data_IF_942246289035
#
_entry.id   IF_942246289035
#
_cell.length_a   1.000
_cell.length_b   1.000
_cell.length_c   1.000
_cell.angle_alpha   90.00
_cell.angle_beta   90.00
_cell.angle_gamma   90.00
#
_symmetry.space_group_name_H-M   'P 1'
#
loop_
_entity.id
_entity.type
_entity.pdbx_description
1 polymer ?
#
# COMPACT_ATOMS: atom_id res chain seq x y z
N UNK A 1 -3.04 -3.67 -29.00
CA UNK A 1 -1.87 -1.99 -28.70
C UNK A 1 -0.98 -2.73 -28.13
N UNK A 2 0.05 -2.45 -28.17
CA UNK A 2 1.25 -2.58 -27.63
C UNK A 2 1.08 -2.86 -25.85
N UNK A 3 1.84 -3.78 -25.35
CA UNK A 3 1.54 -4.03 -23.72
C UNK A 3 2.38 -3.02 -23.18
N UNK A 4 1.68 -2.50 -21.94
CA UNK A 4 2.77 -1.82 -21.23
C UNK A 4 3.81 -1.84 -20.34
N UNK A 5 5.19 -1.92 -20.17
CA UNK A 5 6.36 -2.22 -19.59
C UNK A 5 5.96 -2.13 -17.87
N UNK A 6 6.09 -3.17 -17.60
CA UNK A 6 6.55 -2.36 -15.98
C UNK A 6 7.11 -3.28 -14.96
N UNK A 7 8.03 -2.28 -14.81
CA UNK A 7 8.80 -2.69 -13.55
C UNK A 7 8.81 -2.66 -12.51
N UNK A 8 8.83 -3.77 -11.82
CA UNK A 8 8.23 -4.48 -10.19
C UNK A 8 10.09 -3.68 -9.19
N UNK A 9 10.02 -2.76 -8.58
CA UNK A 9 11.05 -2.47 -7.01
C UNK A 9 10.74 -2.90 -5.79
N UNK A 10 11.32 -4.09 -5.31
CA UNK A 10 10.85 -4.69 -4.16
C UNK A 10 10.13 -6.12 -4.52
N UNK A 11 10.46 -6.91 -4.15
CA UNK A 11 10.44 -8.24 -4.49
C UNK A 11 9.41 -9.07 -2.83
N UNK A 12 8.87 -8.25 -1.82
CA UNK A 12 8.63 -8.38 -0.40
C UNK A 12 7.24 -8.76 -0.85
N UNK A 13 6.31 -8.69 0.62
CA UNK A 13 5.03 -9.44 0.41
C UNK A 13 3.77 -9.13 -0.76
N UNK A 14 4.06 -7.44 -0.59
CA UNK A 14 3.24 -6.79 -1.78
C UNK A 14 4.13 -6.95 -3.39
N UNK A 15 5.53 -6.84 -2.97
CA UNK A 15 5.67 -7.03 -4.76
C UNK A 15 5.72 -8.48 -4.89
N UNK A 16 6.02 -9.35 -4.34
CA UNK A 16 5.46 -10.62 -5.22
C UNK A 16 3.54 -10.60 -5.38
N UNK A 17 2.92 -9.76 -5.27
CA UNK A 17 1.44 -9.87 -5.49
C UNK A 17 1.34 -8.78 -6.38
N UNK A 18 2.35 -7.75 -6.74
CA UNK A 18 2.51 -6.98 -7.75
C UNK A 18 2.97 -7.90 -8.86
N UNK A 19 3.91 -8.56 -9.12
CA UNK A 19 4.24 -9.44 -9.74
C UNK A 19 3.35 -10.26 -10.84
N UNK A 20 2.26 -11.15 -9.62
CA UNK A 20 1.29 -11.51 -9.86
C UNK A 20 0.08 -10.96 -10.82
N UNK A 21 0.01 -9.84 -10.25
CA UNK A 21 -1.13 -9.18 -10.83
C UNK A 21 -1.03 -8.47 -11.69
N UNK A 22 0.71 -8.16 -12.37
CA UNK A 22 1.04 -7.75 -13.35
C UNK A 22 0.62 -8.63 -14.42
N UNK A 23 1.10 -10.03 -14.47
CA UNK A 23 0.99 -11.20 -15.10
C UNK A 23 -0.51 -11.55 -15.54
N UNK A 24 -1.19 -11.25 -14.44
CA UNK A 24 -2.93 -11.71 -15.10
C UNK A 24 -3.09 -10.45 -15.94
N UNK A 25 -2.91 -8.98 -15.79
CA UNK A 25 -3.41 -7.48 -16.46
C UNK A 25 -3.00 -8.34 -17.97
N UNK A 26 -3.97 -8.17 -18.97
CA UNK A 26 -4.17 -8.43 -20.45
C UNK A 26 -3.33 -7.11 -20.96
N UNK A 27 -3.39 -5.99 -20.81
CA UNK A 27 -2.57 -4.44 -21.33
C UNK A 27 -1.29 -4.39 -20.62
N UNK A 28 -0.46 -5.11 -19.57
CA UNK A 28 0.77 -4.85 -19.28
C UNK A 28 1.50 -6.21 -19.54
N UNK A 29 3.10 -6.05 -19.23
CA UNK A 29 4.24 -6.48 -19.35
C UNK A 29 4.93 -6.31 -18.17
N UNK A 30 5.64 -7.59 -17.47
CA UNK A 30 6.57 -7.70 -16.60
C UNK A 30 7.62 -7.66 -17.25
N UNK A 31 8.06 -6.88 -17.34
CA UNK A 31 9.68 -6.41 -17.74
C UNK A 31 11.39 -7.02 -17.05
N UNK A 32 10.62 -7.06 -15.35
CA UNK A 32 12.00 -7.19 -14.96
C UNK A 32 11.57 -7.39 -12.98
N UNK A 33 12.47 -7.23 -12.44
CA UNK A 33 12.56 -6.88 -11.11
C UNK A 33 13.46 -6.60 -10.02
N UNK A 34 13.46 -5.46 -9.72
CA UNK A 34 14.63 -4.91 -8.91
C UNK A 34 14.65 -5.01 -7.55
N UNK A 35 15.92 -5.67 -7.22
CA UNK A 35 16.20 -5.82 -5.94
C UNK A 35 17.94 -5.73 -5.17
N UNK A 36 17.93 -5.70 -4.34
CA UNK A 36 18.75 -5.16 -3.54
C UNK A 36 20.19 -5.92 -3.88
N UNK A 37 21.21 -5.71 -4.19
CA UNK A 37 22.35 -6.76 -4.38
C UNK A 37 22.23 -8.14 -3.44
N UNK A 38 22.37 -7.94 -2.42
CA UNK A 38 22.11 -8.99 -0.94
C UNK A 38 21.07 -10.36 -1.38
N UNK A 39 19.95 -9.96 -2.27
CA UNK A 39 19.05 -10.75 -2.71
C UNK A 39 18.88 -10.80 -3.86
N UNK A 40 19.27 -10.54 -4.97
CA UNK A 40 19.25 -11.06 -6.23
C UNK A 40 19.35 -12.40 -6.44
N UNK A 41 20.68 -12.61 -6.14
CA UNK A 41 20.94 -13.65 -6.56
C UNK A 41 20.11 -14.81 -5.66
N UNK A 42 19.41 -14.90 -4.65
CA UNK A 42 18.60 -15.95 -4.49
C UNK A 42 17.13 -16.09 -4.99
N UNK A 43 16.73 -14.52 -5.24
CA UNK A 43 15.34 -14.75 -5.74
C UNK A 43 15.72 -15.25 -7.13
N UNK A 44 16.64 -14.97 -8.51
CA UNK A 44 17.54 -15.58 -9.53
C UNK A 44 17.22 -17.26 -9.45
N UNK A 45 17.46 -17.80 -8.60
CA UNK A 45 17.25 -19.35 -8.25
C UNK A 45 15.47 -19.24 -8.07
N UNK A 46 14.93 -18.78 -7.30
CA UNK A 46 13.69 -19.27 -7.48
C UNK A 46 12.38 -18.82 -8.66
N UNK A 47 13.24 -17.68 -9.18
CA UNK A 47 12.21 -16.75 -9.99
C UNK A 47 12.68 -17.08 -11.50
N UNK A 48 12.68 -17.75 -12.51
CA UNK A 48 13.63 -18.17 -13.79
C UNK A 48 13.84 -17.67 -14.91
N UNK A 49 12.14 -17.17 -14.81
CA UNK A 49 11.52 -16.53 -16.20
C UNK A 49 11.30 -15.03 -16.20
N UNK A 50 11.84 -14.38 -15.12
CA UNK A 50 11.63 -12.76 -14.91
C UNK A 50 13.22 -12.32 -14.88
N UNK A 51 13.86 -11.65 -15.67
CA UNK A 51 14.84 -10.77 -15.27
C UNK A 51 14.65 -10.52 -13.82
N UNK A 52 15.64 -10.87 -13.33
CA UNK A 52 15.84 -10.14 -11.31
C UNK A 52 16.99 -9.68 -11.70
N UNK A 53 17.21 -7.87 -11.52
CA UNK A 53 18.17 -7.06 -11.58
C UNK A 53 18.11 -6.03 -10.50
N UNK A 54 19.80 -5.42 -10.35
CA UNK A 54 20.16 -4.16 -9.46
C UNK A 54 19.62 -2.54 -9.86
N UNK A 55 19.22 -1.83 -9.25
CA UNK A 55 19.25 -0.45 -9.70
C UNK A 55 20.09 -0.40 -11.14
N UNK A 56 21.68 -0.44 -10.86
CA UNK A 56 22.79 -0.41 -11.80
C UNK A 56 22.32 -0.69 -13.42
N UNK A 57 21.49 -1.96 -13.23
CA UNK A 57 21.31 -2.94 -14.11
C UNK A 57 19.95 -2.87 -15.11
N UNK A 58 18.98 -1.58 -14.46
CA UNK A 58 17.71 -1.44 -14.71
C UNK A 58 17.60 -0.95 -16.09
N UNK A 59 18.67 -0.28 -16.80
CA UNK A 59 19.13 -0.19 -18.23
C UNK A 59 18.95 -0.98 -19.25
N UNK A 60 19.86 -2.86 -18.79
CA UNK A 60 19.73 -3.50 -19.53
C UNK A 60 18.56 -4.00 -19.63
N UNK A 61 17.24 -3.72 -19.09
CA UNK A 61 15.69 -4.06 -19.47
C UNK A 61 15.05 -3.76 -20.73
N UNK A 62 16.02 -2.36 -21.22
CA UNK A 62 15.44 -1.71 -22.56
C UNK A 62 14.32 -0.95 -21.72
N UNK A 63 13.61 0.07 -22.58
CA UNK A 63 12.69 0.64 -22.18
C UNK A 63 11.17 0.22 -21.18
N UNK A 64 10.85 1.19 -20.33
CA UNK A 64 10.39 0.59 -19.03
C UNK A 64 8.85 1.87 -18.86
N UNK A 65 7.63 1.34 -19.13
CA UNK A 65 6.75 3.04 -18.79
C UNK A 65 6.43 2.89 -17.62
N UNK A 66 6.44 2.07 -16.91
CA UNK A 66 6.39 2.17 -15.70
C UNK A 66 7.05 1.26 -14.36
N UNK A 67 7.45 2.24 -13.08
CA UNK A 67 7.88 1.31 -12.20
C UNK A 67 7.25 1.43 -11.13
N UNK A 68 6.70 -0.07 -10.43
CA UNK A 68 5.91 -0.21 -9.31
C UNK A 68 6.60 -0.37 -8.24
N UNK A 69 6.84 0.49 -7.50
CA UNK A 69 7.85 0.40 -6.26
C UNK A 69 7.31 -0.59 -5.28
N UNK A 70 7.20 -1.18 -4.85
CA UNK A 70 6.79 -2.31 -4.08
C UNK A 70 7.83 -2.31 -2.33
N UNK A 71 8.14 -1.27 -1.98
CA UNK A 71 9.41 -0.69 -1.19
C UNK A 71 8.66 -0.36 0.27
N UNK A 72 8.85 -0.59 1.65
CA UNK A 72 8.74 0.30 2.56
C UNK A 72 8.56 1.64 2.16
N UNK A 73 7.65 2.59 3.08
CA UNK A 73 6.99 3.80 2.72
C UNK A 73 8.07 4.86 3.18
N UNK A 74 9.01 4.72 4.01
CA UNK A 74 10.32 5.22 4.35
C UNK A 74 11.20 5.34 3.28
N UNK A 75 11.26 4.57 2.15
CA UNK A 75 12.15 4.33 1.05
C UNK A 75 12.04 4.96 0.24
N UNK A 76 10.46 5.38 -0.17
CA UNK A 76 9.89 6.10 -1.54
C UNK A 76 10.44 7.37 -1.60
N UNK A 77 10.50 8.40 -0.68
CA UNK A 77 10.93 9.54 -0.98
C UNK A 77 12.43 9.88 -1.57
N UNK A 78 13.43 8.37 -1.07
CA UNK A 78 14.84 8.83 -2.20
C UNK A 78 14.69 7.86 -3.27
N UNK A 79 13.92 7.03 -3.10
CA UNK A 79 13.94 5.82 -4.06
C UNK A 79 12.67 6.29 -5.22
N UNK A 80 11.85 6.82 -5.46
CA UNK A 80 11.11 7.42 -6.55
C UNK A 80 11.79 7.94 -7.34
N UNK A 81 11.73 9.22 -6.95
CA UNK A 81 12.67 10.41 -7.81
C UNK A 81 14.37 9.83 -8.82
N UNK A 82 14.57 8.56 -8.39
CA UNK A 82 15.35 7.88 -9.08
C UNK A 82 14.95 7.22 -10.60
N UNK A 83 13.94 6.75 -10.30
CA UNK A 83 12.80 6.21 -11.67
C UNK A 83 12.34 6.91 -12.36
N UNK A 84 11.78 8.07 -11.60
CA UNK A 84 11.27 9.53 -12.16
C UNK A 84 12.06 10.04 -13.26
N UNK A 85 13.22 10.20 -12.59
CA UNK A 85 14.68 11.01 -13.62
C UNK A 85 15.15 10.09 -14.70
N UNK A 86 14.45 8.31 -14.48
CA UNK A 86 15.01 7.39 -15.56
C UNK A 86 13.74 7.84 -16.88
N UNK A 87 13.25 8.80 -16.73
CA UNK A 87 12.00 8.81 -17.86
C UNK A 87 10.55 7.56 -17.74
N UNK A 88 10.79 7.02 -16.31
CA UNK A 88 9.55 6.26 -16.10
C UNK A 88 8.87 7.00 -15.43
N UNK A 89 7.30 6.29 -15.69
CA UNK A 89 6.25 6.93 -14.35
C UNK A 89 6.27 5.83 -13.18
N UNK A 90 6.23 6.56 -11.82
CA UNK A 90 6.39 5.73 -10.44
C UNK A 90 4.57 5.45 -9.81
N UNK A 91 4.92 4.40 -9.27
CA UNK A 91 3.90 3.57 -8.47
C UNK A 91 4.01 3.55 -6.94
N UNK A 92 3.38 4.06 -5.88
CA UNK A 92 3.74 3.64 -4.86
C UNK A 92 2.48 3.50 -4.05
N UNK A 93 2.70 2.75 -2.63
CA UNK A 93 1.67 2.29 -1.66
C UNK A 93 2.28 2.82 -0.57
N UNK A 94 2.83 4.17 -0.67
CA UNK A 94 3.08 4.86 0.86
C UNK A 94 2.07 5.47 1.79
N UNK A 95 2.17 5.01 3.27
CA UNK A 95 0.81 4.75 3.70
C UNK A 95 1.03 5.42 4.96
N UNK A 96 2.19 6.69 5.18
CA UNK A 96 2.23 7.77 6.09
C UNK A 96 1.43 8.78 5.98
N UNK A 97 0.08 8.51 6.26
CA UNK A 97 -0.88 10.05 6.14
C UNK A 97 -0.33 11.26 6.80
N UNK A 98 -1.56 12.18 6.91
CA UNK A 98 -1.37 13.36 6.42
C UNK A 98 -0.24 14.24 6.17
N UNK A 99 0.32 14.92 7.07
CA UNK A 99 1.45 15.79 6.44
C UNK A 99 2.50 14.82 5.42
N UNK A 100 2.40 13.25 5.84
CA UNK A 100 3.73 12.59 4.83
C UNK A 100 2.90 12.57 3.20
N UNK A 101 2.09 12.18 3.39
CA UNK A 101 1.69 12.40 1.64
C UNK A 101 1.55 13.46 1.20
N UNK A 102 1.51 14.75 1.65
CA UNK A 102 1.35 16.06 1.34
C UNK A 102 2.79 16.65 0.84
N UNK A 103 3.54 16.24 1.78
CA UNK A 103 5.08 16.36 1.76
C UNK A 103 5.60 15.51 0.36
N UNK A 104 5.45 14.46 0.65
CA UNK A 104 5.81 13.87 -0.61
C UNK A 104 4.96 13.37 -2.34
N UNK A 105 3.78 14.24 -2.36
CA UNK A 105 3.24 14.90 -3.09
C UNK A 105 4.04 16.04 -4.00
N UNK A 106 4.52 17.25 -3.08
CA UNK A 106 4.76 18.38 -3.05
C UNK A 106 6.26 17.98 -3.61
N UNK A 107 6.91 17.06 -2.89
CA UNK A 107 8.35 16.87 -3.69
C UNK A 107 8.71 16.01 -5.18
N UNK A 108 7.74 14.85 -5.32
CA UNK A 108 7.72 14.41 -6.25
C UNK A 108 6.96 15.13 -7.64
N UNK A 109 6.31 15.94 -7.08
CA UNK A 109 5.68 17.07 -8.27
C UNK A 109 6.41 17.48 -9.07
N UNK A 110 7.26 17.96 -8.45
CA UNK A 110 8.07 18.92 -8.86
C UNK A 110 9.32 18.03 -9.98
N UNK A 111 10.04 16.95 -9.36
CA UNK A 111 10.49 15.91 -9.98
C UNK A 111 10.17 15.28 -11.48
N UNK A 112 8.88 15.13 -11.02
CA UNK A 112 7.98 14.19 -12.19
C UNK A 112 7.58 15.05 -13.07
N UNK A 113 7.47 16.61 -13.29
CA UNK A 113 7.35 17.86 -14.25
C UNK A 113 8.68 18.21 -14.63
N UNK A 114 9.62 18.11 -14.06
CA UNK A 114 10.86 18.17 -14.44
C UNK A 114 11.40 17.33 -15.48
N UNK A 115 10.84 16.21 -15.12
CA UNK A 115 11.64 14.70 -15.89
C UNK A 115 10.30 14.24 -17.05
N UNK A 116 9.18 15.02 -16.85
CA UNK A 116 7.93 14.42 -18.07
C UNK A 116 7.37 13.82 -17.63
N UNK A 117 7.24 12.98 -16.36
CA UNK A 117 6.75 11.53 -16.21
C UNK A 117 5.95 11.70 -15.04
N UNK A 118 4.99 11.22 -14.64
CA UNK A 118 3.51 10.54 -13.97
C UNK A 118 4.33 9.97 -12.35
N UNK A 119 3.89 10.39 -10.96
CA UNK A 119 3.86 9.92 -9.67
C UNK A 119 2.69 9.76 -9.63
N UNK A 120 2.08 8.14 -9.21
CA UNK A 120 0.93 8.23 -8.56
C UNK A 120 0.91 7.39 -7.17
N UNK A 121 1.39 8.02 -6.23
CA UNK A 121 1.38 8.02 -4.75
C UNK A 121 0.44 7.18 -3.73
N UNK A 122 0.83 6.81 -2.49
CA UNK A 122 -0.18 5.75 -2.03
C UNK A 122 -1.56 5.41 -2.31
N UNK A 123 -1.04 4.87 -3.46
CA UNK A 123 -2.12 3.74 -4.11
C UNK A 123 -2.37 2.14 -3.72
N UNK A 124 -2.87 2.35 -2.32
CA UNK A 124 -3.26 0.84 -1.63
C UNK A 124 -4.87 0.90 -1.51
N UNK A 125 -5.10 0.36 -0.82
CA UNK A 125 -6.65 0.05 -0.24
C UNK A 125 -6.64 1.11 0.58
N UNK A 126 -5.98 1.11 1.58
CA UNK A 126 -5.82 2.47 2.75
C UNK A 126 -4.40 2.76 2.80
N UNK A 127 -3.69 4.15 2.63
CA UNK A 127 -4.38 5.07 1.93
C UNK A 127 -4.67 4.41 0.66
N UNK A 128 -5.55 4.79 -0.43
CA UNK A 128 -5.57 5.32 -2.04
C UNK A 128 -7.44 4.79 -1.88
N UNK A 129 -8.07 3.45 -2.45
CA UNK A 129 -9.35 3.33 -2.52
C UNK A 129 -10.44 3.98 -1.60
N UNK A 130 -9.84 3.81 -0.36
CA UNK A 130 -10.55 3.95 0.69
C UNK A 130 -10.51 5.34 0.95
N UNK A 131 -9.76 5.85 0.15
CA UNK A 131 -9.45 7.62 0.51
C UNK A 131 -10.55 8.11 -0.70
N UNK A 132 -11.21 7.01 -1.52
CA UNK A 132 -11.30 7.60 -2.52
C UNK A 132 -12.81 7.36 -2.08
N UNK A 133 -13.65 6.59 -1.32
CA UNK A 133 -14.80 6.30 -0.35
C UNK A 133 -14.99 6.81 0.23
N UNK A 134 -14.24 7.34 1.47
CA UNK A 134 -14.84 8.47 2.21
C UNK A 134 -14.94 9.67 1.40
N UNK A 135 -14.11 10.37 0.72
CA UNK A 135 -13.96 11.22 -0.43
C UNK A 135 -15.75 11.73 -1.02
N UNK A 136 -15.93 10.34 -1.79
CA UNK A 136 -17.47 9.87 -2.10
C UNK A 136 -18.79 10.51 -1.36
N UNK A 137 -18.24 9.84 0.23
CA UNK A 137 -19.37 10.00 0.86
C UNK A 137 -19.24 11.27 1.53
N UNK A 138 -18.66 11.85 1.84
CA UNK A 138 -18.38 13.47 1.83
C UNK A 138 -19.39 14.37 0.96
N UNK A 139 -18.62 14.01 -0.74
CA UNK A 139 -19.59 14.70 -1.64
C UNK A 139 -20.93 14.46 -1.47
N UNK A 140 -21.23 13.03 -0.75
CA UNK A 140 -23.01 13.25 -1.31
C UNK A 140 -23.72 13.88 0.54
N UNK A 141 -23.05 13.37 1.69
CA UNK A 141 -23.33 14.11 2.89
C UNK A 141 -22.14 15.29 2.88
N UNK A 142 -21.87 16.24 2.49
CA UNK A 142 -20.97 17.25 3.19
C UNK A 142 -20.96 17.68 4.39
N UNK A 143 -21.80 17.55 5.47
CA UNK A 143 -21.76 17.89 6.96
C UNK A 143 -22.02 16.54 7.81
N UNK A 144 -21.56 15.85 8.88
CA UNK A 144 -21.55 14.64 9.04
C UNK A 144 -19.90 14.16 9.57
N UNK A 145 -20.23 13.02 10.66
CA UNK A 145 -19.05 12.51 10.97
C UNK A 145 -18.78 10.99 9.97
N UNK A 146 -17.39 10.73 9.69
CA UNK A 146 -16.93 9.68 9.24
C UNK A 146 -16.03 8.56 10.23
N UNK A 147 -15.89 7.45 10.20
CA UNK A 147 -15.34 6.49 11.03
C UNK A 147 -15.49 5.76 10.06
N UNK A 148 -13.69 5.25 10.82
CA UNK A 148 -12.92 4.16 9.67
C UNK A 148 -12.32 3.34 10.46
N UNK A 149 -12.94 1.95 10.39
CA UNK A 149 -12.94 0.99 11.09
C UNK A 149 -11.55 0.12 10.60
N UNK A 150 -10.83 -0.41 11.02
CA UNK A 150 -10.08 -1.17 10.42
C UNK A 150 -9.52 -2.93 11.03
N UNK A 151 -9.55 -3.96 10.49
CA UNK A 151 -9.38 -5.36 10.49
C UNK A 151 -10.83 -5.93 10.76
N UNK A 152 -10.83 -6.79 11.48
CA UNK A 152 -9.60 -7.66 12.45
C UNK A 152 -8.42 -8.11 11.20
N UNK A 153 -6.91 -8.17 11.02
CA UNK A 153 -6.22 -7.98 10.85
C UNK A 153 -4.92 -7.76 10.79
N UNK A 154 -3.60 -7.60 10.02
CA UNK A 154 -2.42 -8.08 10.51
C UNK A 154 -1.91 -6.64 10.34
N UNK A 155 -1.38 -5.99 10.85
CA UNK A 155 -0.91 -4.61 11.04
C UNK A 155 0.93 -4.88 10.31
N UNK A 156 1.22 -4.34 9.32
CA UNK A 156 2.80 -4.78 8.66
C UNK A 156 3.34 -3.51 9.52
N UNK A 157 2.59 -2.22 9.49
CA UNK A 157 3.81 -1.40 10.44
C UNK A 157 3.87 -1.68 12.08
N UNK A 158 3.01 -1.64 12.48
CA UNK A 158 2.85 -2.32 14.01
C UNK A 158 3.59 -3.48 14.02
N UNK A 159 3.64 -4.58 13.06
CA UNK A 159 4.60 -5.70 13.22
C UNK A 159 6.12 -5.49 13.33
N UNK A 160 6.34 -3.88 12.50
CA UNK A 160 7.22 -3.80 12.08
C UNK A 160 8.71 -3.45 13.84
N UNK A 161 7.53 -2.23 13.58
CA UNK A 161 7.75 -1.66 15.17
C UNK A 161 7.94 -2.73 16.48
N UNK A 162 6.92 -3.86 16.74
CA UNK A 162 7.15 -4.83 17.46
C UNK A 162 8.56 -5.82 17.16
N UNK A 163 8.81 -5.86 16.00
CA UNK A 163 9.91 -6.44 15.59
C UNK A 163 11.44 -6.02 16.30
N UNK A 164 11.56 -5.04 16.24
CA UNK A 164 12.18 -3.41 16.53
C UNK A 164 12.76 -3.47 18.02
N UNK A 165 11.95 -4.30 18.57
CA UNK A 165 11.96 -3.46 20.43
C UNK A 165 13.07 -5.25 20.94
N UNK A 166 14.15 -4.73 21.28
CA UNK A 166 15.25 -5.58 22.07
C UNK A 166 14.45 -6.79 22.88
N UNK A 167 14.76 -7.82 22.36
CA UNK A 167 14.37 -9.31 23.50
C UNK A 167 13.05 -10.08 22.33
N UNK A 168 12.43 -9.56 21.81
CA UNK A 168 11.59 -9.71 20.56
C UNK A 168 12.63 -10.55 19.14
N UNK A 169 12.17 -11.45 19.34
CA UNK A 169 12.66 -12.72 18.31
C UNK A 169 11.63 -12.67 17.06
N UNK A 170 10.79 -12.70 17.14
CA UNK A 170 9.60 -12.90 15.94
C UNK A 170 8.34 -12.43 16.88
N UNK A 171 7.62 -11.62 15.76
CA UNK A 171 5.79 -10.86 16.48
C UNK A 171 5.10 -10.53 14.92
N UNK A 172 3.56 -10.60 15.73
CA UNK A 172 2.76 -10.46 15.15
C UNK A 172 2.02 -9.19 15.49
N UNK A 173 1.28 -7.69 15.08
CA UNK A 173 0.38 -7.13 15.53
C UNK A 173 -0.47 -7.49 14.76
N UNK A 174 -2.08 -7.95 15.49
CA UNK A 174 -3.35 -7.20 15.07
C UNK A 174 -4.15 -6.36 15.72
N UNK A 175 -4.59 -5.58 14.34
CA UNK A 175 -5.10 -4.51 14.79
C UNK A 175 -7.04 -4.64 14.65
N UNK A 176 -7.62 -4.95 15.89
CA UNK A 176 -9.00 -5.35 15.90
C UNK A 176 -10.14 -3.99 16.04
N UNK A 177 -11.10 -3.51 15.41
CA UNK A 177 -11.67 -3.08 15.55
C UNK A 177 -12.88 -2.63 16.39
N UNK A 178 -12.88 -1.25 17.91
CA UNK A 178 -13.68 -1.04 18.49
C UNK A 178 -15.07 -0.29 18.48
N UNK A 179 -14.81 0.42 17.25
CA UNK A 179 -16.07 1.03 16.30
C UNK A 179 -15.65 2.40 17.00
N UNK A 180 -16.58 3.30 15.90
CA UNK A 180 -16.21 4.98 15.97
C UNK A 180 -14.73 5.44 15.72
N UNK A 181 -13.70 4.53 14.79
CA UNK A 181 -12.29 4.54 14.47
C UNK A 181 -11.75 4.79 15.62
N UNK A 182 -12.23 3.99 16.77
CA UNK A 182 -11.14 3.21 17.44
C UNK A 182 -10.74 1.77 17.29
N UNK A 183 -9.21 1.28 17.96
CA UNK A 183 -9.04 0.15 17.65
C UNK A 183 -8.52 0.02 18.94
N UNK A 184 -8.58 -1.92 18.79
CA UNK A 184 -7.59 -2.63 19.94
C UNK A 184 -6.20 -2.93 19.45
N UNK A 185 -5.25 -3.15 19.84
CA UNK A 185 -3.68 -4.52 19.07
C UNK A 185 -4.00 -5.38 20.05
N UNK A 186 -3.81 -6.22 19.66
CA UNK A 186 -3.53 -7.55 19.84
C UNK A 186 -2.25 -8.34 19.36
N UNK A 187 -1.20 -8.28 20.17
CA UNK A 187 0.20 -8.53 20.12
C UNK A 187 0.66 -9.96 20.38
N UNK A 188 1.23 -10.85 19.35
CA UNK A 188 1.33 -12.06 19.48
C UNK A 188 3.11 -12.32 19.41
N UNK A 189 3.79 -12.68 20.04
CA UNK A 189 5.28 -11.87 20.66
C UNK A 189 6.09 -13.35 20.89
N UNK A 190 6.86 -14.03 20.41
CA UNK A 190 8.18 -14.85 20.32
C UNK A 190 9.51 -14.28 20.93
N UNK A 191 9.62 -14.51 22.36
CA UNK A 191 10.68 -13.88 23.27
C UNK A 191 12.24 -14.63 22.82
N UNK A 192 12.97 -13.83 22.77
CA UNK A 192 14.31 -14.65 22.28
C UNK A 192 14.90 -15.20 23.64
N UNK A 193 15.51 -16.24 23.58
CA UNK A 193 16.04 -16.52 25.05
C UNK A 193 17.28 -15.96 25.74
N UNK A 194 17.33 -15.99 26.80
CA UNK A 194 17.45 -15.01 28.08
C UNK A 194 17.05 -13.88 28.65
N UNK A 195 15.77 -13.12 27.44
CA UNK A 195 14.76 -12.24 28.13
C UNK A 195 13.69 -12.65 28.49
N UNK A 196 13.11 -12.06 29.19
CA UNK A 196 12.20 -12.08 29.95
C UNK A 196 10.78 -11.51 29.68
N UNK A 197 9.76 -12.31 29.46
CA UNK A 197 8.58 -12.00 28.65
C UNK A 197 7.87 -10.29 29.24
N UNK A 198 8.04 -10.39 30.57
CA UNK A 198 7.04 -9.40 31.42
C UNK A 198 7.55 -8.03 30.59
N UNK A 199 9.00 -7.65 30.94
CA UNK A 199 10.03 -6.68 30.56
C UNK A 199 9.75 -6.85 28.63
N UNK A 200 9.64 -7.56 28.43
CA UNK A 200 9.40 -7.14 26.70
C UNK A 200 7.99 -6.74 26.27
N UNK A 201 7.00 -7.28 27.33
CA UNK A 201 5.48 -6.86 27.01
C UNK A 201 5.44 -5.33 27.57
N UNK A 202 6.25 -5.54 28.76
CA UNK A 202 6.34 -3.46 29.12
C UNK A 202 7.10 -2.56 28.56
N UNK A 203 7.71 -3.13 27.56
CA UNK A 203 8.60 -1.94 26.31
C UNK A 203 7.19 -2.45 24.91
N UNK A 204 6.54 -3.36 24.75
CA UNK A 204 5.76 -2.68 23.63
C UNK A 204 4.65 -1.94 24.02
N UNK A 205 4.26 -1.84 25.47
CA UNK A 205 3.32 -1.36 25.83
C UNK A 205 3.79 0.20 25.78
N UNK A 206 4.55 0.22 26.67
CA UNK A 206 5.03 2.16 26.47
C UNK A 206 5.42 2.43 25.21
N UNK A 207 5.81 1.66 23.75
CA UNK A 207 6.31 2.11 22.45
C UNK A 207 5.38 2.98 22.31
N UNK A 208 5.73 4.47 21.05
CA UNK A 208 4.23 5.40 21.15
C UNK A 208 3.79 4.53 19.90
N UNK A 209 3.77 3.68 19.21
CA UNK A 209 2.75 2.86 18.65
C UNK A 209 1.96 2.47 19.19
N UNK A 210 1.81 1.84 20.63
CA UNK A 210 1.02 0.81 21.06
C UNK A 210 0.67 1.71 22.46
N UNK A 211 1.23 3.14 22.57
CA UNK A 211 0.60 3.31 24.23
C UNK A 211 -0.85 4.01 24.36
N UNK A 212 -1.05 4.45 23.22
CA UNK A 212 -2.45 5.30 22.55
C UNK A 212 -3.54 4.66 22.11
N UNK A 213 -3.03 3.46 22.17
CA UNK A 213 -3.77 1.77 21.90
C UNK A 213 -4.53 0.97 23.54
N UNK A 214 -5.42 0.51 23.27
CA UNK A 214 -5.55 -0.45 24.31
C UNK A 214 -4.98 -1.77 23.60
N UNK A 215 -3.95 -2.29 23.86
CA UNK A 215 -3.55 -3.37 23.67
C UNK A 215 -3.04 -4.58 24.75
N UNK A 216 -3.15 -6.00 24.26
CA UNK A 216 -3.00 -6.72 24.65
C UNK A 216 -1.71 -7.60 24.13
N UNK A 217 -0.70 -8.07 25.18
CA UNK A 217 0.68 -8.80 24.88
C UNK A 217 0.67 -10.12 25.37
N UNK A 218 0.35 -11.14 24.26
CA UNK A 218 0.52 -12.90 24.38
C UNK A 218 1.96 -13.26 23.84
N UNK A 219 2.57 -14.07 24.87
CA UNK A 219 3.83 -15.18 24.30
C UNK A 219 3.34 -16.44 23.60
N UNK A 220 3.96 -16.60 22.44
CA UNK A 220 4.03 -18.02 21.65
C UNK A 220 5.12 -18.34 21.63
N UNK A 221 5.04 -19.85 20.79
CA UNK A 221 6.08 -20.31 20.04
C UNK A 221 6.61 -20.10 18.87
N UNK A 222 5.63 -20.01 18.38
CA UNK A 222 5.46 -19.91 16.96
C UNK A 222 4.44 -19.08 16.32
N UNK A 223 5.29 -17.55 16.08
CA UNK A 223 4.42 -16.80 15.15
C UNK A 223 4.15 -16.87 13.61
N UNK A 224 4.32 -17.93 13.18
CA UNK A 224 4.68 -18.44 11.77
C UNK A 224 3.08 -19.07 11.99
N UNK A 225 2.57 -19.66 12.86
CA UNK A 225 1.33 -20.48 12.45
C UNK A 225 0.07 -19.24 12.35
N UNK A 226 0.83 -18.41 12.99
CA UNK A 226 -0.91 -17.15 12.89
C UNK A 226 -0.81 -16.00 12.02
N UNK A 227 0.21 -16.45 11.36
CA UNK A 227 -0.03 -15.55 9.92
C UNK A 227 -0.99 -15.70 9.25
N UNK A 228 -1.53 -14.43 9.47
CA UNK A 228 -3.03 -14.32 8.23
C UNK A 228 -2.80 -13.22 7.47
N UNK A 229 -2.74 -13.02 6.49
CA UNK A 229 -3.18 -12.05 5.30
C UNK A 229 -4.31 -11.26 5.69
N UNK A 230 -5.29 -11.95 6.06
CA UNK A 230 -6.91 -11.07 5.88
C UNK A 230 -6.50 -9.97 6.40
N UNK A 231 -7.50 -8.78 6.10
CA UNK A 231 -7.70 -8.30 6.31
C UNK A 231 -8.84 -7.20 5.66
N UNK A 232 -9.44 -6.21 6.75
CA UNK A 232 -10.37 -5.25 5.99
C UNK A 232 -10.74 -4.03 6.43
N UNK A 233 -11.87 -3.19 6.45
CA UNK A 233 -12.49 -2.08 7.06
C UNK A 233 -13.38 -1.90 6.73
N UNK A 234 -14.32 -1.02 7.68
CA UNK A 234 -15.41 -1.20 8.10
C UNK A 234 -15.58 0.96 7.69
N UNK A 235 -15.98 1.68 6.91
CA UNK A 235 -16.09 3.16 6.43
C UNK A 235 -17.33 3.34 6.83
N UNK A 236 -18.12 4.30 7.98
CA UNK A 236 -19.48 3.88 8.26
C UNK A 236 -19.39 6.17 7.84
N UNK A 237 -20.44 6.68 7.40
CA UNK A 237 -20.59 7.87 7.56
C UNK A 237 -21.86 7.87 7.64
N UNK A 238 -22.44 9.01 8.93
CA UNK A 238 -23.59 9.54 9.27
C UNK A 238 -23.51 10.80 9.26
N UNK A 239 -24.56 11.32 8.14
CA UNK A 239 -24.62 13.14 7.41
C UNK A 239 -25.74 13.58 7.16
N UNK A 240 -25.15 15.02 6.42
CA UNK A 240 -26.65 15.81 5.60
C UNK A 240 -26.74 16.14 4.54
N UNK A 241 -27.30 15.90 3.52
CA UNK A 241 -27.07 16.59 2.26
C UNK A 241 -28.72 17.74 2.20
N UNK A 242 -28.07 18.75 1.43
CA UNK A 242 -28.16 20.04 2.02
C UNK A 242 -28.57 20.13 3.80
N UNK A 243 -30.35 20.60 3.61
CA UNK A 243 -30.99 20.35 5.21
C UNK A 243 -31.79 19.05 5.48
N UNK A 244 -31.67 18.00 4.66
CA UNK A 244 -32.14 16.49 4.92
C UNK A 244 -31.50 15.70 5.89
N UNK A 245 -31.53 15.86 6.98
CA UNK A 245 -30.59 14.77 8.15
C UNK A 245 -30.06 13.22 7.57
N UNK A 246 -30.16 12.27 8.96
CA UNK A 246 -29.84 11.03 8.64
C UNK A 246 -29.29 10.38 7.60
N UNK A 247 -28.56 11.00 6.82
CA UNK A 247 -27.73 10.16 5.07
C UNK A 247 -26.85 8.98 6.25
N UNK A 248 -26.90 7.90 5.93
CA UNK A 248 -26.28 6.98 6.28
C UNK A 248 -25.97 6.20 4.92
N UNK A 249 -23.93 5.97 5.61
CA UNK A 249 -23.60 5.14 4.54
C UNK A 249 -22.54 4.39 5.10
N UNK A 250 -22.68 2.95 4.25
CA UNK A 250 -21.26 2.62 5.08
C UNK A 250 -20.62 1.27 3.46
N UNK A 251 -19.43 0.85 4.14
CA UNK A 251 -18.54 0.24 2.75
C UNK A 251 -17.77 -0.54 3.71
N UNK A 252 -17.62 -1.65 2.90
CA UNK A 252 -16.97 -2.37 3.67
C UNK A 252 -16.24 -3.79 2.74
N UNK A 253 -14.92 -3.60 3.23
CA UNK A 253 -14.14 -4.89 2.75
C UNK A 253 -13.27 -5.68 3.77
N UNK A 254 -13.78 -7.01 3.05
CA UNK A 254 -12.48 -8.21 3.79
C UNK A 254 -11.44 -8.61 2.43
N UNK A 255 -10.60 -8.49 2.88
CA UNK A 255 -9.51 -8.85 1.92
C UNK A 255 -8.54 -9.35 2.37
N UNK A 256 -7.21 -10.01 1.09
CA UNK A 256 -5.81 -10.20 1.13
C UNK A 256 -4.89 -8.61 1.18
N UNK A 257 -4.62 -8.45 1.84
CA UNK A 257 -4.20 -6.91 2.33
C UNK A 257 -2.72 -6.94 0.94
N UNK A 258 -1.69 -8.05 1.41
CA UNK A 258 -0.78 -7.46 -0.15
C UNK A 258 -1.12 -7.73 -1.29
N UNK A 259 -2.09 -8.75 -1.50
CA UNK A 259 -3.15 -8.44 -2.77
C UNK A 259 -3.68 -7.68 -3.25
N UNK A 260 -4.67 -7.45 -2.00
CA UNK A 260 -5.38 -5.94 -2.66
C UNK A 260 -4.50 -4.55 -3.19
N UNK A 261 -3.72 -4.56 -2.13
CA UNK A 261 -2.76 -2.96 -2.19
C UNK A 261 -2.40 -3.50 -3.57
N UNK A 262 -1.26 -4.44 -4.01
CA UNK A 262 -1.09 -4.79 -5.28
C UNK A 262 -1.43 -4.69 -6.72
N UNK A 263 -3.16 -5.03 -6.36
CA UNK A 263 -4.30 -4.82 -7.47
C UNK A 263 -4.41 -3.40 -7.51
N UNK A 264 -4.23 -2.75 -6.59
CA UNK A 264 -4.38 -0.83 -6.84
C UNK A 264 -3.25 -0.68 -7.67
N UNK A 265 -1.97 -0.88 -7.02
CA UNK A 265 -0.76 -0.25 -7.76
C UNK A 265 -0.62 -0.50 -9.39
N UNK A 266 -1.46 -1.93 -9.72
CA UNK A 266 -1.68 -1.95 -10.78
C UNK A 266 -2.44 -1.50 -11.66
N UNK A 267 -3.47 -0.70 -11.08
CA UNK A 267 -4.44 0.04 -11.83
C UNK A 267 -3.95 1.53 -11.66
N UNK A 268 -2.94 1.62 -10.97
CA UNK A 268 -2.87 3.23 -10.59
C UNK A 268 -1.65 2.93 -11.74
N UNK A 269 -0.81 2.09 -12.14
CA UNK A 269 -0.04 1.80 -13.09
C UNK A 269 -0.57 2.39 -14.78
N UNK A 270 -1.91 1.73 -14.67
CA UNK A 270 -2.79 2.51 -15.39
C UNK A 270 -2.91 3.67 -15.66
N UNK A 271 -3.48 4.23 -14.76
CA UNK A 271 -4.09 5.55 -14.63
C UNK A 271 -2.85 6.21 -14.90
N UNK A 272 -1.54 5.95 -14.64
CA UNK A 272 -0.59 6.77 -14.63
C UNK A 272 -0.09 7.78 -16.27
N UNK A 273 -0.60 6.18 -16.81
CA UNK A 273 -0.30 6.47 -18.22
C UNK A 273 -1.27 7.83 -19.00
N UNK A 274 -2.27 7.76 -18.72
CA UNK A 274 -3.67 9.10 -18.83
C UNK A 274 -2.99 10.29 -18.51
N UNK A 275 -1.92 10.47 -17.75
CA UNK A 275 -2.23 12.02 -16.79
C UNK A 275 -1.21 12.47 -17.27
N UNK A 276 -1.12 14.03 -16.83
CA UNK A 276 -0.14 15.15 -17.28
C UNK A 276 1.45 14.66 -16.23
N UNK A 277 2.08 15.09 -16.57
CA UNK A 277 3.29 15.12 -15.79
C UNK A 277 3.37 16.37 -14.59
N UNK A 278 3.73 15.14 -13.40
CA UNK A 278 2.93 15.48 -11.73
C UNK A 278 3.14 14.14 -11.28
N UNK A 279 2.39 14.82 -9.90
CA UNK A 279 2.32 13.86 -9.03
C UNK A 279 1.26 13.72 -8.46
N UNK A 280 0.38 12.79 -8.46
CA UNK A 280 -1.16 12.43 -8.11
C UNK A 280 -1.42 11.62 -7.18
N UNK A 281 -2.07 11.68 -5.79
CA UNK A 281 -2.93 10.72 -5.12
C UNK A 281 -4.44 10.42 -5.79
N UNK A 282 -4.53 8.62 -5.54
CA UNK A 282 -6.28 8.28 -6.01
C UNK A 282 -7.11 9.28 -6.12
N UNK A 283 -6.91 10.26 -5.28
CA UNK A 283 -8.46 11.45 -5.11
C UNK A 283 -8.47 12.44 -6.59
N UNK A 284 -7.37 12.32 -7.17
CA UNK A 284 -7.00 13.63 -8.19
C UNK A 284 -6.97 12.57 -9.35
N UNK A 285 -7.07 11.51 -9.80
CA UNK A 285 -7.04 10.86 -11.21
C UNK A 285 -8.68 10.71 -10.94
N UNK A 286 -9.32 10.49 -12.37
CA UNK A 286 -10.60 9.87 -12.72
C UNK A 286 -10.39 8.39 -12.54
N UNK A 287 -11.57 7.98 -11.71
CA UNK A 287 -11.88 6.42 -11.56
C UNK A 287 -11.93 5.54 -12.98
N UNK A 288 -12.07 6.17 -13.93
CA UNK A 288 -12.48 5.79 -14.97
C UNK A 288 -10.70 4.98 -15.76
N UNK A 289 -9.79 5.80 -15.75
CA UNK A 289 -8.28 5.92 -15.79
C UNK A 289 -7.69 4.31 -15.12
N UNK A 290 -8.09 3.98 -13.74
CA UNK A 290 -7.81 2.93 -13.48
C UNK A 290 -7.88 1.44 -14.22
N UNK A 291 -8.94 1.62 -14.89
CA UNK A 291 -9.66 0.21 -15.55
C UNK A 291 -9.32 -0.08 -16.76
N UNK A 292 -8.64 -1.58 -17.41
CA UNK A 292 -8.45 -1.73 -18.37
C UNK A 292 -9.68 -2.06 -19.43
N UNK A 293 -9.21 -1.69 -20.60
CA UNK A 293 -10.74 -1.32 -21.55
C UNK A 293 -10.76 -0.23 -22.00
N UNK A 294 -11.82 -0.09 -23.55
CA UNK A 294 -12.09 1.56 -23.92
C UNK A 294 -13.32 1.99 -23.51
N UNK A 295 -13.11 3.42 -23.57
CA UNK A 295 -13.50 4.23 -22.43
C UNK A 295 -15.12 3.92 -22.54
N UNK A 296 -15.67 3.87 -24.07
CA UNK A 296 -17.18 3.37 -24.24
C UNK A 296 -17.70 2.39 -23.59
N UNK A 297 -17.28 1.28 -23.86
CA UNK A 297 -17.53 0.22 -23.05
C UNK A 297 -17.89 0.15 -21.72
N UNK A 298 -16.66 0.89 -20.92
CA UNK A 298 -16.25 1.08 -19.37
C UNK A 298 -17.41 1.86 -19.24
N UNK A 299 -18.25 2.91 -20.09
CA UNK A 299 -19.13 3.77 -19.71
C UNK A 299 -20.43 2.84 -19.37
N UNK A 300 -20.46 2.33 -20.95
CA UNK A 300 -21.74 1.73 -21.32
C UNK A 300 -22.23 0.32 -20.00
N UNK A 301 -21.38 -0.32 -19.49
CA UNK A 301 -20.92 -1.16 -18.50
C UNK A 301 -21.43 -0.62 -17.07
N UNK A 302 -20.83 0.64 -16.64
CA UNK A 302 -20.98 0.82 -15.46
C UNK A 302 -21.70 2.25 -15.00
N UNK A 303 -22.15 2.40 -15.92
CA UNK A 303 -23.29 4.28 -16.25
C UNK A 303 -24.83 3.05 -16.39
#
# INVERSE_FOLDING_TARGET
MPKTKVLVVGCGRVGKEVVTAVQESPDMELVGIVEQPHVVNDLRKKIKDIPVVTFEQVKELGNVDVAILAIGSRLIPEVAPLYLKMGMNTVDAYDIHAEGIVRLRRNLDVVAKENKVVAVIAAGWDPGTDSIVRALMEVIAPRGITYTNFGPGMSMGHTVAVKAIEGVEDAISITIPKGMGQHKRVVYVRVKDGYEFEKVAEKILSDPYFSHDETYVYKVNDVSSLVDMGHGVKIERKGVSASAHNQRMEFTMSINNPAATAQVMVAAARASLKQKPGCYTLLEIPLIDFLCGDLEQLICRLV
#
